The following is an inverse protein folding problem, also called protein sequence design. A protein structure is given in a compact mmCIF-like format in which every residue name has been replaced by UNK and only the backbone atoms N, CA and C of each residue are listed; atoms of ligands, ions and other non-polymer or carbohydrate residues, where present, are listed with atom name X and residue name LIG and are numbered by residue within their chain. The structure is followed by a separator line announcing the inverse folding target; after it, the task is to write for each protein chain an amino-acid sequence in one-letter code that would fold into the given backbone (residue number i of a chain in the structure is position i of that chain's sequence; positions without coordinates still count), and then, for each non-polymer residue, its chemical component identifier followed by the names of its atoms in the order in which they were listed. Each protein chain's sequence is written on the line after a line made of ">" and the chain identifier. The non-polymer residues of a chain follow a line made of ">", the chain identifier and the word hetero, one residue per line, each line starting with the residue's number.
data_IF_775927594237
#
_entry.id   IF_775927594237
#
_cell.length_a   1.000
_cell.length_b   1.000
_cell.length_c   1.000
_cell.angle_alpha   90.00
_cell.angle_beta   90.00
_cell.angle_gamma   90.00
#
_symmetry.space_group_name_H-M   'P 1'
#
loop_
_entity.id
_entity.type
_entity.pdbx_description
1 polymer ?
#
# COMPACT_ATOMS: atom_id res chain seq x y z
N UNK A 1 42.22 -20.89 3.22
CA UNK A 1 42.14 -21.22 1.87
C UNK A 1 40.67 -22.49 2.10
N UNK A 2 40.72 -23.45 3.32
CA UNK A 2 39.17 -24.48 3.34
C UNK A 2 37.97 -23.95 3.45
N UNK A 3 37.87 -22.23 4.43
CA UNK A 3 36.60 -21.87 4.48
C UNK A 3 36.35 -20.91 3.49
N UNK A 4 37.43 -20.63 2.45
CA UNK A 4 37.01 -19.57 1.46
C UNK A 4 35.59 -20.48 0.72
N UNK A 5 36.99 -21.62 0.26
CA UNK A 5 36.17 -22.79 -0.90
C UNK A 5 34.42 -23.31 -0.08
N UNK A 6 34.63 -23.54 0.97
CA UNK A 6 33.14 -24.20 1.43
C UNK A 6 32.18 -23.19 1.43
N UNK A 7 32.68 -21.76 1.62
CA UNK A 7 31.51 -20.82 1.13
C UNK A 7 31.11 -20.57 0.35
N UNK A 8 31.70 -20.39 -0.77
CA UNK A 8 32.35 -20.46 -2.26
C UNK A 8 30.78 -21.82 -2.43
N UNK A 9 31.04 -22.68 -2.45
CA UNK A 9 30.11 -24.09 -2.15
C UNK A 9 28.79 -23.68 -1.76
N UNK A 10 28.99 -23.02 -0.61
CA UNK A 10 27.85 -23.11 0.12
C UNK A 10 26.64 -22.09 -0.93
N UNK A 11 27.09 -21.25 -1.38
CA UNK A 11 26.54 -20.11 -2.28
C UNK A 11 25.81 -20.41 -3.24
N UNK A 12 26.74 -21.48 -4.52
CA UNK A 12 26.51 -22.23 -5.63
C UNK A 12 25.07 -22.90 -5.19
N UNK A 13 25.00 -24.24 -4.25
CA UNK A 13 24.16 -24.77 -3.75
C UNK A 13 23.14 -23.84 -3.10
N UNK A 14 23.20 -22.96 -2.40
CA UNK A 14 21.77 -21.37 -2.54
C UNK A 14 21.22 -21.58 -3.99
N UNK A 15 22.07 -21.08 -4.69
CA UNK A 15 21.38 -20.75 -6.30
C UNK A 15 20.96 -22.08 -6.85
N UNK A 16 21.24 -22.99 -6.82
CA UNK A 16 20.69 -24.00 -7.70
C UNK A 16 19.68 -24.72 -6.67
N UNK A 17 19.58 -24.49 -5.38
CA UNK A 17 18.25 -24.81 -4.46
C UNK A 17 17.10 -23.54 -5.06
N UNK A 18 17.25 -22.22 -5.12
CA UNK A 18 16.57 -21.27 -5.36
C UNK A 18 16.10 -21.74 -6.99
N UNK A 19 16.95 -22.25 -8.03
CA UNK A 19 16.50 -22.74 -9.27
C UNK A 19 15.59 -24.05 -9.83
N UNK A 20 15.69 -25.13 -8.59
CA UNK A 20 14.86 -25.99 -8.51
C UNK A 20 13.49 -25.50 -7.32
N UNK A 21 13.23 -24.75 -6.56
CA UNK A 21 12.37 -24.03 -6.07
C UNK A 21 11.40 -23.00 -6.74
N UNK A 22 12.14 -22.35 -6.99
CA UNK A 22 11.68 -21.26 -7.54
C UNK A 22 10.18 -21.29 -8.60
N UNK A 23 9.19 -21.02 -8.43
CA UNK A 23 8.31 -20.78 -9.72
C UNK A 23 8.81 -19.60 -10.77
N UNK A 24 8.55 -19.84 -11.64
CA UNK A 24 9.12 -18.55 -12.94
C UNK A 24 8.27 -18.61 -13.99
N UNK A 25 8.03 -17.15 -14.53
CA UNK A 25 7.24 -15.95 -14.77
C UNK A 25 7.93 -15.54 -16.19
N UNK A 26 7.81 -16.19 -17.26
CA UNK A 26 8.74 -16.39 -18.52
C UNK A 26 8.48 -15.00 -19.39
N UNK A 27 7.16 -14.29 -18.73
CA UNK A 27 7.02 -13.10 -19.41
C UNK A 27 5.99 -12.02 -18.76
N UNK A 28 6.06 -10.72 -19.07
CA UNK A 28 4.98 -9.97 -18.70
C UNK A 28 4.16 -9.14 -19.48
N UNK A 29 4.84 -9.71 -20.36
CA UNK A 29 3.91 -8.95 -21.94
C UNK A 29 2.61 -9.91 -22.37
N UNK A 30 2.63 -10.39 -21.91
CA UNK A 30 1.46 -11.21 -22.13
C UNK A 30 0.44 -11.36 -21.28
N UNK A 31 -0.80 -11.08 -20.99
CA UNK A 31 -2.25 -10.90 -20.70
C UNK A 31 -2.57 -12.76 -20.37
N UNK A 32 -1.46 -13.73 -19.80
CA UNK A 32 -2.12 -15.19 -19.58
C UNK A 32 -1.85 -15.09 -18.08
N UNK A 33 -3.15 -15.32 -17.55
CA UNK A 33 -4.02 -15.80 -16.53
C UNK A 33 -2.81 -16.94 -16.06
N UNK A 34 -2.65 -18.04 -16.52
CA UNK A 34 -2.18 -19.10 -16.27
C UNK A 34 -0.74 -19.43 -15.46
N UNK A 35 0.03 -18.11 -15.94
CA UNK A 35 1.00 -17.88 -14.87
C UNK A 35 1.05 -18.26 -13.77
N UNK A 36 -0.33 -17.84 -12.89
CA UNK A 36 -0.03 -17.70 -11.59
C UNK A 36 -1.00 -18.71 -11.05
N UNK A 37 -1.37 -19.73 -11.87
CA UNK A 37 -2.24 -20.72 -11.55
C UNK A 37 -1.20 -21.34 -10.06
N UNK A 38 -0.41 -21.76 -9.98
CA UNK A 38 0.55 -22.20 -8.76
C UNK A 38 0.01 -21.45 -7.62
N UNK A 39 -0.01 -20.06 -7.36
CA UNK A 39 -0.94 -19.67 -6.67
C UNK A 39 -2.58 -20.32 -5.80
N UNK A 40 -3.38 -20.92 -6.79
CA UNK A 40 -4.05 -21.39 -6.06
C UNK A 40 -4.16 -22.27 -5.02
N UNK A 41 -3.57 -23.33 -4.96
CA UNK A 41 -2.90 -23.90 -3.89
C UNK A 41 -2.34 -22.81 -2.97
N UNK A 42 -1.56 -21.64 -3.07
CA UNK A 42 -0.77 -21.54 -1.97
C UNK A 42 -1.45 -20.82 -1.27
N UNK A 43 -2.55 -20.03 -1.92
CA UNK A 43 -3.62 -18.85 -1.39
C UNK A 43 -5.19 -19.61 -1.18
N UNK A 44 -5.19 -20.42 -1.11
CA UNK A 44 -6.54 -21.07 -1.28
C UNK A 44 -7.03 -21.13 0.26
N UNK A 45 -7.06 -21.05 1.06
CA UNK A 45 -7.55 -20.70 2.14
C UNK A 45 -6.98 -19.27 2.87
N UNK A 46 -6.48 -18.48 1.99
CA UNK A 46 -6.38 -17.08 2.43
C UNK A 46 -7.22 -16.24 2.48
N UNK A 47 -7.52 -15.40 3.36
CA UNK A 47 -8.42 -13.93 3.17
C UNK A 47 -8.05 -12.90 2.29
N UNK A 48 -6.61 -13.01 3.11
CA UNK A 48 -6.03 -11.53 2.79
C UNK A 48 -4.71 -11.79 1.91
N UNK A 49 -4.13 -11.30 0.77
CA UNK A 49 -3.44 -10.94 -0.10
C UNK A 49 -2.51 -9.62 0.36
N UNK A 50 -1.12 -9.38 0.61
CA UNK A 50 -0.81 -8.03 0.63
C UNK A 50 0.90 -8.33 -0.15
N UNK A 51 0.40 -7.23 -1.20
CA UNK A 51 1.08 -7.12 -2.17
C UNK A 51 2.00 -5.98 -2.30
N UNK A 52 3.40 -5.92 -1.69
CA UNK A 52 4.33 -4.90 -1.66
C UNK A 52 5.17 -4.32 -3.17
N UNK A 53 5.85 -3.45 -2.63
CA UNK A 53 6.71 -3.33 -4.01
C UNK A 53 7.96 -2.57 -3.00
N UNK A 54 9.12 -2.67 -3.33
CA UNK A 54 10.65 -2.06 -2.91
C UNK A 54 10.42 -1.02 -3.81
N UNK A 55 9.50 -0.48 -4.58
CA UNK A 55 9.94 0.87 -5.06
C UNK A 55 8.38 1.58 -5.78
N UNK A 56 8.44 2.92 -5.42
CA UNK A 56 6.98 2.97 -6.59
C UNK A 56 6.59 3.38 -7.96
N UNK A 57 8.08 3.82 -8.01
CA UNK A 57 8.48 3.81 -9.23
C UNK A 57 9.00 3.32 -10.74
N UNK A 58 8.16 2.37 -10.48
CA UNK A 58 8.39 1.09 -11.00
C UNK A 58 7.55 0.36 -12.04
N UNK A 59 8.33 0.23 -13.35
CA UNK A 59 6.84 -0.08 -14.51
C UNK A 59 6.30 -1.58 -14.35
N UNK A 60 7.62 -2.57 -14.15
CA UNK A 60 7.39 -3.97 -13.83
C UNK A 60 6.67 -4.57 -12.66
N UNK A 61 6.51 -3.83 -11.30
CA UNK A 61 6.12 -4.26 -10.66
C UNK A 61 4.60 -3.42 -10.35
N UNK A 62 4.32 -2.68 -10.67
CA UNK A 62 2.91 -1.99 -11.20
C UNK A 62 2.26 -3.14 -12.07
N UNK A 63 3.16 -3.44 -13.20
CA UNK A 63 2.67 -4.38 -14.22
C UNK A 63 1.96 -5.96 -13.80
N UNK A 64 3.12 -6.26 -13.05
CA UNK A 64 3.04 -7.74 -11.80
C UNK A 64 2.14 -7.72 -11.02
N UNK A 65 1.50 -6.60 -10.38
CA UNK A 65 0.41 -6.21 -9.29
C UNK A 65 -0.38 -6.16 -10.18
N UNK A 66 -0.70 -5.39 -10.89
CA UNK A 66 -1.81 -5.49 -12.04
C UNK A 66 -2.38 -7.11 -12.71
N UNK A 67 -1.26 -7.56 -13.13
CA UNK A 67 -1.87 -8.89 -13.27
C UNK A 67 -2.02 -10.06 -12.59
N UNK A 68 -1.25 -10.05 -11.05
CA UNK A 68 -1.28 -10.70 -10.28
C UNK A 68 -3.14 -10.14 -9.85
N UNK A 69 -3.54 -8.95 -9.67
CA UNK A 69 -4.77 -8.67 -8.95
C UNK A 69 -6.02 -8.64 -10.10
N UNK A 70 -5.74 -9.21 -11.24
CA UNK A 70 -6.39 -9.49 -12.12
C UNK A 70 -6.76 -11.15 -11.76
N UNK A 71 -5.89 -12.21 -12.05
CA UNK A 71 -5.96 -13.49 -11.70
C UNK A 71 -6.72 -13.41 -10.13
N UNK A 72 -6.40 -12.89 -9.36
CA UNK A 72 -6.59 -13.36 -8.17
C UNK A 72 -8.51 -12.78 -8.17
N UNK A 73 -8.53 -11.52 -8.80
CA UNK A 73 -9.71 -11.72 -8.52
C UNK A 73 -10.59 -12.55 -9.04
N UNK A 74 -10.53 -12.41 -10.65
CA UNK A 74 -11.45 -13.52 -11.50
C UNK A 74 -10.87 -14.76 -11.79
N UNK A 75 -10.25 -15.58 -10.68
CA UNK A 75 -9.70 -16.75 -10.21
C UNK A 75 -9.87 -17.21 -8.90
N UNK A 76 -9.57 -16.79 -8.11
CA UNK A 76 -9.75 -16.74 -6.96
C UNK A 76 -10.65 -15.92 -5.78
N UNK A 77 -11.46 -15.14 -6.04
CA UNK A 77 -12.71 -14.61 -5.99
C UNK A 77 -12.06 -13.31 -4.77
N UNK A 78 -11.08 -12.53 -5.10
CA UNK A 78 -10.78 -11.43 -4.01
C UNK A 78 -11.66 -10.37 -4.93
N UNK A 79 -12.33 -9.78 -3.76
CA UNK A 79 -13.34 -8.21 -4.66
C UNK A 79 -13.14 -7.41 -4.13
N UNK A 80 -12.06 -7.19 -3.14
CA UNK A 80 -11.47 -5.91 -2.36
C UNK A 80 -9.74 -5.63 -2.95
N UNK A 81 -9.86 -4.11 -3.52
CA UNK A 81 -8.37 -4.33 -3.15
C UNK A 81 -8.16 -2.55 -2.29
N UNK A 82 -7.39 -3.15 -1.24
CA UNK A 82 -7.04 -2.11 -0.31
C UNK A 82 -5.70 -1.00 -0.91
N UNK A 83 -5.70 0.10 -1.49
CA UNK A 83 -4.40 0.91 -1.87
C UNK A 83 -3.51 1.86 -0.99
N UNK A 84 -2.52 1.72 -0.43
CA UNK A 84 -1.89 2.83 0.14
C UNK A 84 -2.03 4.10 -0.36
N UNK A 85 -3.48 4.54 -0.34
CA UNK A 85 -3.53 5.73 -0.53
C UNK A 85 -5.24 6.46 -0.09
N UNK A 86 -5.13 7.41 -0.02
CA UNK A 86 -6.41 8.28 0.94
C UNK A 86 -7.63 7.30 1.21
N UNK A 87 -8.46 7.18 2.92
CA UNK A 87 -9.23 6.46 2.53
C UNK A 87 -10.49 6.83 2.56
N UNK A 88 -10.90 8.45 2.01
CA UNK A 88 -11.64 9.13 2.02
C UNK A 88 -11.82 9.39 0.25
N UNK A 89 -10.40 9.18 -0.37
CA UNK A 89 -10.35 9.50 -1.84
C UNK A 89 -11.23 8.03 -2.32
N UNK A 90 -10.26 7.10 -2.22
CA UNK A 90 -10.49 5.55 -2.31
C UNK A 90 -11.78 5.16 -2.00
N UNK A 91 -12.83 5.37 -1.41
CA UNK A 91 -14.12 5.57 -0.91
C UNK A 91 -14.92 6.25 -1.81
N UNK A 92 -14.79 7.58 -1.53
CA UNK A 92 -15.67 8.43 -2.61
C UNK A 92 -15.53 7.87 -4.06
N UNK A 93 -14.33 7.77 -4.56
CA UNK A 93 -14.38 7.12 -5.77
C UNK A 93 -15.04 6.28 -5.95
N UNK A 94 -14.73 5.53 -5.44
CA UNK A 94 -15.71 3.72 -5.61
C UNK A 94 -16.78 3.59 -5.53
N UNK A 95 -17.32 4.70 -4.57
CA UNK A 95 -18.87 4.85 -4.71
C UNK A 95 -19.41 5.33 -5.89
N UNK A 96 -18.74 6.79 -5.97
CA UNK A 96 -19.26 7.66 -7.82
C UNK A 96 -18.48 6.87 -8.65
N UNK A 97 -18.21 5.53 -9.07
CA UNK A 97 -17.36 5.35 -9.68
C UNK A 97 -18.54 5.08 -11.11
N UNK A 98 -19.51 5.04 -11.49
CA UNK A 98 -20.47 4.81 -12.66
C UNK A 98 -20.66 6.53 -13.11
N UNK A 99 -20.06 7.64 -11.99
CA UNK A 99 -20.39 9.13 -12.53
C UNK A 99 -18.75 9.42 -13.07
N UNK A 100 -18.15 8.95 -12.76
CA UNK A 100 -16.30 9.49 -13.02
C UNK A 100 -16.29 8.61 -14.69
N UNK A 101 -15.49 9.30 -15.25
CA UNK A 101 -14.54 9.13 -16.35
C UNK A 101 -13.57 8.24 -15.49
N UNK A 102 -12.87 7.02 -16.74
CA UNK A 102 -11.65 6.26 -16.22
C UNK A 102 -10.79 7.23 -15.35
N UNK A 103 -10.26 8.59 -15.85
CA UNK A 103 -9.33 9.64 -15.57
C UNK A 103 -9.57 9.94 -14.47
N UNK A 104 -10.89 10.45 -14.48
CA UNK A 104 -10.79 11.00 -13.33
C UNK A 104 -11.32 10.17 -11.79
N UNK A 105 -11.83 8.84 -11.93
CA UNK A 105 -11.67 7.94 -11.15
C UNK A 105 -10.29 8.03 -10.68
N UNK A 106 -9.57 7.00 -11.40
CA UNK A 106 -7.77 7.43 -11.11
C UNK A 106 -7.49 8.35 -10.02
N UNK A 107 -7.60 9.37 -11.09
CA UNK A 107 -7.09 10.92 -10.11
C UNK A 107 -7.44 11.42 -8.92
N UNK A 108 -8.87 11.17 -8.79
CA UNK A 108 -9.74 11.02 -7.04
C UNK A 108 -9.27 10.14 -6.53
N UNK A 109 -8.96 9.10 -6.87
CA UNK A 109 -8.78 7.88 -5.56
C UNK A 109 -7.29 7.65 -4.92
N UNK A 110 -6.10 7.49 -6.12
CA UNK A 110 -4.71 7.03 -5.64
C UNK A 110 -3.93 8.07 -5.99
N UNK A 111 -2.79 7.84 -5.33
CA UNK A 111 -1.42 8.92 -5.51
C UNK A 111 -1.58 8.95 -7.07
N UNK A 112 -0.81 10.06 -7.40
CA UNK A 112 -0.78 10.34 -9.08
C UNK A 112 0.91 9.85 -9.58
N UNK A 113 1.62 9.32 -8.89
CA UNK A 113 2.77 7.92 -8.97
C UNK A 113 2.24 6.35 -9.19
N UNK A 114 0.88 6.14 -9.13
CA UNK A 114 0.36 5.07 -9.72
C UNK A 114 -0.72 5.21 -10.75
N UNK A 115 -0.91 6.52 -11.28
CA UNK A 115 -1.45 7.03 -12.71
C UNK A 115 -0.61 6.85 -13.76
N UNK A 116 -0.68 5.47 -14.25
CA UNK A 116 0.41 4.77 -15.13
C UNK A 116 -0.24 4.03 -16.07
N UNK A 117 0.69 3.43 -17.50
CA UNK A 117 -0.14 3.13 -18.51
C UNK A 117 0.39 1.38 -17.54
N UNK A 118 0.92 1.01 -16.52
CA UNK A 118 0.67 -0.21 -16.51
C UNK A 118 -0.05 -0.87 -15.35
N UNK A 119 -0.86 0.29 -14.43
CA UNK A 119 -1.94 0.13 -13.52
C UNK A 119 -3.09 0.43 -14.22
N UNK A 120 -3.08 1.00 -15.58
CA UNK A 120 -4.40 1.21 -16.28
C UNK A 120 -5.80 0.29 -16.74
N UNK A 121 -5.36 -0.74 -16.74
CA UNK A 121 -6.51 -1.69 -17.07
C UNK A 121 -6.55 -2.56 -15.59
N UNK A 122 -6.46 -2.23 -14.47
CA UNK A 122 -7.17 -2.80 -13.31
C UNK A 122 -7.57 -1.74 -12.52
N UNK A 123 -7.48 -0.12 -13.06
CA UNK A 123 -8.51 0.49 -13.04
C UNK A 123 -9.89 0.02 -13.91
N UNK A 124 -9.73 -0.39 -15.28
CA UNK A 124 -10.57 -0.53 -16.04
C UNK A 124 -11.39 -2.09 -15.75
N UNK A 125 -11.09 -2.65 -14.58
CA UNK A 125 -11.34 -3.51 -14.16
C UNK A 125 -12.22 -3.27 -12.85
N UNK A 126 -11.68 -2.47 -12.10
CA UNK A 126 -12.36 -1.83 -10.90
C UNK A 126 -13.35 -0.95 -11.37
N UNK A 127 -13.94 -0.24 -12.53
CA UNK A 127 -14.53 0.33 -13.07
C UNK A 127 -15.53 -0.20 -13.34
N UNK A 128 -15.53 -1.71 -14.33
CA UNK A 128 -16.11 -2.09 -15.22
C UNK A 128 -17.01 -3.22 -14.21
N UNK A 129 -16.44 -3.34 -13.17
CA UNK A 129 -17.36 -4.69 -12.29
C UNK A 129 -17.80 -4.15 -11.18
N UNK A 130 -18.71 -4.48 -10.90
CA UNK A 130 -20.13 -3.91 -9.55
C UNK A 130 -18.97 -4.26 -8.23
N UNK A 131 -19.25 -5.39 -8.67
CA UNK A 131 -18.62 -6.38 -7.36
C UNK A 131 -16.92 -6.16 -6.76
N UNK A 132 -15.93 -5.77 -7.82
CA UNK A 132 -14.71 -5.57 -7.59
C UNK A 132 -14.52 -3.95 -6.72
N UNK A 133 -14.62 -3.93 -5.77
CA UNK A 133 -14.28 -2.35 -5.11
C UNK A 133 -12.49 -2.34 -4.34
N UNK A 134 -12.71 -0.97 -4.66
CA UNK A 134 -11.68 0.05 -4.11
C UNK A 134 -11.70 0.28 -2.92
N UNK A 135 -10.65 0.69 -1.81
CA UNK A 135 -10.60 1.28 -0.86
C UNK A 135 -9.52 1.68 -0.65
N UNK A 136 -9.08 2.35 0.65
CA UNK A 136 -8.20 3.37 0.51
C UNK A 136 -7.66 3.16 2.05
N UNK A 137 -6.50 3.04 2.80
CA UNK A 137 -5.90 2.79 4.43
C UNK A 137 -5.22 3.97 4.62
N UNK A 138 -4.51 4.83 3.97
CA UNK A 138 -4.16 6.03 4.08
C UNK A 138 -4.59 6.85 4.61
N UNK A 139 -4.40 8.39 5.51
CA UNK A 139 -4.77 8.77 6.25
C UNK A 139 -4.35 10.37 5.36
N UNK A 140 -3.39 10.29 4.75
CA UNK A 140 -2.90 11.44 4.17
C UNK A 140 -3.67 11.52 2.53
N UNK A 141 -4.24 12.82 2.65
CA UNK A 141 -4.88 12.76 1.28
C UNK A 141 -3.80 12.48 -0.48
N UNK A 142 -4.40 11.82 -1.08
CA UNK A 142 -3.87 11.07 -1.99
C UNK A 142 -4.61 11.49 -3.65
N UNK A 143 -5.66 12.97 -3.45
CA UNK A 143 -5.79 13.57 -4.33
C UNK A 143 -5.97 15.15 -3.91
N UNK A 144 -5.80 15.85 -5.18
CA UNK A 144 -5.76 17.31 -5.06
C UNK A 144 -7.50 17.60 -4.71
N UNK A 145 -8.03 17.24 -5.01
CA UNK A 145 -9.68 17.50 -5.48
C UNK A 145 -10.64 16.41 -4.40
N UNK A 146 -11.06 16.82 -3.08
CA UNK A 146 -12.35 15.49 -2.64
C UNK A 146 -13.23 15.80 -3.23
N UNK A 147 -13.85 14.52 -3.34
CA UNK A 147 -14.79 13.93 -3.85
C UNK A 147 -16.14 14.18 -2.52
N UNK A 148 -15.50 14.26 -1.46
CA UNK A 148 -16.26 13.76 -0.01
C UNK A 148 -17.68 14.51 -0.10
N UNK A 149 -17.74 15.96 -0.66
CA UNK A 149 -18.53 17.09 -0.96
C UNK A 149 -19.64 16.19 -1.63
N UNK A 150 -19.51 15.46 -2.93
CA UNK A 150 -20.38 14.72 -4.06
C UNK A 150 -20.61 13.55 -3.28
N UNK A 151 -20.01 12.72 -2.75
CA UNK A 151 -20.69 11.81 -2.01
C UNK A 151 -21.64 12.21 -0.93
N UNK A 152 -21.64 13.24 -0.37
CA UNK A 152 -22.28 13.41 0.81
C UNK A 152 -23.46 13.79 -0.08
N UNK A 153 -23.55 14.61 -1.17
CA UNK A 153 -25.05 15.46 -1.95
C UNK A 153 -25.70 13.91 -2.20
N UNK A 154 -25.24 12.90 -3.07
CA UNK A 154 -25.25 11.67 -3.20
C UNK A 154 -26.26 10.61 -2.15
N UNK A 155 -25.61 10.84 -1.08
CA UNK A 155 -26.27 9.79 -0.08
C UNK A 155 -27.11 10.86 0.69
N UNK A 156 -29.11 10.24 0.48
CA UNK A 156 -29.98 10.82 1.00
C UNK A 156 -30.25 11.39 2.05
N UNK A 157 -29.35 12.07 2.72
CA UNK A 157 -29.40 12.62 4.31
C UNK A 157 -29.51 14.17 4.02
N UNK A 158 -29.76 14.81 4.52
CA UNK A 158 -30.40 16.47 5.03
C UNK A 158 -29.16 16.79 6.16
N UNK A 159 -28.28 16.91 5.49
CA UNK A 159 -27.18 17.87 6.28
C UNK A 159 -27.51 19.28 6.31
N UNK A 160 -27.57 20.02 7.54
CA UNK A 160 -27.52 21.31 7.60
C UNK A 160 -26.49 22.37 7.05
N UNK A 161 -26.77 23.13 6.30
CA UNK A 161 -25.27 23.73 5.65
C UNK A 161 -23.84 24.52 6.29
N UNK A 162 -24.26 24.21 7.67
CA UNK A 162 -23.15 24.69 7.99
C UNK A 162 -22.30 23.02 8.31
N UNK A 163 -22.88 22.05 7.98
CA UNK A 163 -21.96 20.92 8.24
C UNK A 163 -21.23 20.73 6.66
N UNK A 164 -22.08 21.20 5.65
CA UNK A 164 -21.43 20.92 4.43
C UNK A 164 -20.38 22.11 3.94
N UNK A 165 -20.49 23.05 5.17
CA UNK A 165 -19.46 24.43 5.11
C UNK A 165 -18.10 24.01 5.63
N UNK A 166 -18.50 23.36 6.58
CA UNK A 166 -17.41 22.82 7.32
C UNK A 166 -16.25 22.07 7.10
N UNK A 167 -16.70 21.16 6.45
CA UNK A 167 -16.38 19.43 5.76
C UNK A 167 -15.40 20.23 4.62
N UNK A 168 -16.26 21.39 3.69
CA UNK A 168 -15.34 22.09 2.72
C UNK A 168 -13.88 22.60 3.39
N UNK A 169 -14.27 23.33 4.35
CA UNK A 169 -13.35 24.09 5.03
C UNK A 169 -12.06 23.49 5.72
N UNK A 170 -12.27 22.20 6.36
CA UNK A 170 -11.86 20.72 6.75
C UNK A 170 -10.58 20.59 5.65
N UNK A 171 -11.43 20.21 4.52
CA UNK A 171 -10.96 19.96 3.31
C UNK A 171 -10.03 20.22 2.72
N UNK A 172 -10.16 22.06 2.50
CA UNK A 172 -9.54 22.71 2.28
C UNK A 172 -7.87 23.42 2.59
N UNK A 173 -8.30 23.20 3.82
CA UNK A 173 -6.92 23.75 4.76
C UNK A 173 -6.30 22.00 4.96
N UNK A 174 -6.59 20.80 4.90
CA UNK A 174 -5.65 19.84 4.72
C UNK A 174 -5.21 19.99 3.78
N UNK A 175 -5.80 20.13 2.21
CA UNK A 175 -4.82 20.08 0.94
C UNK A 175 -4.20 21.03 1.37
N UNK A 176 -4.15 22.60 1.14
CA UNK A 176 -2.93 23.39 1.17
C UNK A 176 -2.20 23.01 2.37
N UNK A 177 -2.20 23.08 3.55
CA UNK A 177 -1.12 22.87 4.12
C UNK A 177 -0.30 21.79 4.54
N UNK A 178 -1.02 20.62 3.83
CA UNK A 178 -0.20 19.16 3.18
C UNK A 178 0.52 19.70 2.26
N UNK A 179 -0.14 20.17 1.54
CA UNK A 179 1.13 20.89 -0.12
C UNK A 179 2.11 21.71 0.35
N UNK A 180 1.96 22.70 1.75
CA UNK A 180 2.97 23.65 2.38
C UNK A 180 4.03 22.60 3.29
N UNK A 181 3.18 22.22 3.58
CA UNK A 181 4.44 21.43 4.93
C UNK A 181 5.09 20.35 3.94
N UNK A 182 4.92 19.40 3.06
CA UNK A 182 5.20 18.60 2.47
C UNK A 182 6.87 18.48 1.52
N UNK A 183 5.97 20.58 0.91
CA UNK A 183 7.19 20.79 0.04
C UNK A 183 8.20 20.92 0.65
N UNK A 184 8.53 21.87 1.62
CA UNK A 184 9.49 22.00 2.43
C UNK A 184 10.47 20.50 2.98
N UNK A 185 9.33 19.42 3.38
CA UNK A 185 9.89 18.22 3.43
C UNK A 185 10.63 17.67 2.41
N UNK A 186 9.70 17.87 1.03
CA UNK A 186 10.71 17.55 -0.20
C UNK A 186 12.00 17.86 -0.92
N UNK A 187 11.71 19.13 -0.55
CA UNK A 187 13.34 20.21 -0.90
C UNK A 187 14.22 19.66 0.31
N UNK A 188 13.98 18.87 1.13
CA UNK A 188 15.00 18.95 2.44
C UNK A 188 15.01 20.10 3.09
N UNK A 189 13.92 20.65 3.32
CA UNK A 189 14.61 21.87 4.21
C UNK A 189 13.52 22.01 5.22
N UNK A 190 14.15 22.44 6.26
CA UNK A 190 13.25 22.63 7.71
C UNK A 190 11.66 23.66 7.26
N UNK A 191 10.70 23.37 7.85
CA UNK A 191 9.89 24.45 8.03
C UNK A 191 9.78 25.34 8.84
N UNK A 192 9.58 26.80 8.65
CA UNK A 192 10.19 28.06 9.27
C UNK A 192 9.14 28.05 10.15
N UNK A 193 9.84 28.64 11.39
CA UNK A 193 9.10 28.61 12.79
C UNK A 193 7.43 29.42 12.64
N UNK A 194 7.52 30.15 12.14
CA UNK A 194 6.47 30.93 11.43
C UNK A 194 5.38 30.42 10.65
N UNK A 195 5.39 29.59 9.98
CA UNK A 195 4.91 28.85 9.56
C UNK A 195 4.44 27.23 10.01
N UNK A 196 5.47 26.98 10.98
CA UNK A 196 4.77 26.10 12.57
C UNK A 196 3.74 26.66 13.11
N UNK A 197 4.12 27.88 13.32
CA UNK A 197 2.88 28.86 14.32
C UNK A 197 1.36 28.84 13.76
N UNK A 198 1.86 29.56 12.63
CA UNK A 198 0.49 29.76 11.96
C UNK A 198 -0.18 28.58 11.85
N UNK A 199 0.54 27.47 11.48
CA UNK A 199 -0.07 25.95 11.67
C UNK A 199 -1.05 25.52 12.42
N UNK A 200 -0.19 25.90 13.37
CA UNK A 200 -0.55 25.47 14.89
C UNK A 200 -2.24 26.08 15.43
N UNK A 201 -2.37 27.46 14.78
CA UNK A 201 -3.68 27.95 15.07
C UNK A 201 -4.17 27.24 14.06
N UNK A 202 -4.57 27.23 13.08
CA UNK A 202 -5.57 26.45 12.13
C UNK A 202 -5.72 25.25 12.32
N UNK A 203 -4.69 24.37 12.91
CA UNK A 203 -4.54 22.61 13.63
C UNK A 203 -6.06 22.63 14.87
N UNK A 204 -5.38 23.82 15.66
CA UNK A 204 -6.56 24.04 16.93
C UNK A 204 -8.35 24.17 16.40
N UNK A 205 -8.13 25.25 15.40
CA UNK A 205 -9.30 25.53 14.88
C UNK A 205 -10.51 24.45 14.02
N UNK A 206 -9.25 23.69 13.46
CA UNK A 206 -10.37 23.04 12.46
C UNK A 206 -10.00 21.28 13.77
N UNK A 207 -9.50 21.30 14.25
CA UNK A 207 -10.09 20.22 15.63
C UNK A 207 -11.38 20.60 16.30
N UNK A 208 -11.44 21.71 16.43
CA UNK A 208 -12.72 22.06 17.46
C UNK A 208 -14.29 22.02 16.15
N UNK A 209 -14.14 22.40 14.79
CA UNK A 209 -14.84 21.85 13.56
C UNK A 209 -14.73 20.59 13.44
N UNK A 210 -13.87 19.45 13.71
CA UNK A 210 -14.10 18.24 13.59
C UNK A 210 -15.34 17.68 14.46
N UNK A 211 -14.96 18.14 16.07
CA UNK A 211 -15.86 17.24 17.21
C UNK A 211 -16.93 18.31 16.87
N UNK A 212 -17.66 19.47 16.28
CA UNK A 212 -18.72 20.20 15.94
C UNK A 212 -19.36 19.12 15.25
N UNK A 213 -18.31 18.68 13.91
CA UNK A 213 -19.01 17.78 12.78
C UNK A 213 -19.37 16.54 13.46
N UNK A 214 -18.58 15.61 14.65
CA UNK A 214 -19.03 14.51 14.88
C UNK A 214 -20.28 14.37 15.84
N UNK A 215 -20.81 15.53 16.65
CA UNK A 215 -21.84 15.87 17.42
C UNK A 215 -23.09 16.00 16.27
N UNK A 216 -22.73 16.83 15.30
CA UNK A 216 -23.88 16.83 14.23
C UNK A 216 -23.79 15.47 13.40
N UNK A 217 -22.69 14.85 13.19
CA UNK A 217 -22.83 13.65 12.37
C UNK A 217 -24.20 11.98 13.35
N UNK A 218 -23.99 12.58 14.78
CA UNK A 218 -24.42 11.91 15.95
C UNK A 218 -25.61 12.35 16.22
N UNK A 219 -26.06 13.50 15.35
CA UNK A 219 -27.44 13.61 16.16
C UNK A 219 -28.32 13.12 14.59
N UNK A 220 -27.54 12.92 13.29
CA UNK A 220 -28.23 11.76 12.22
C UNK A 220 -27.82 11.05 11.99
N UNK A 221 -27.58 10.30 13.33
CA UNK A 221 -27.35 8.59 13.10
C UNK A 221 -28.91 7.91 13.13
N UNK A 222 -29.98 8.32 13.76
CA UNK A 222 -31.46 7.73 13.45
C UNK A 222 -31.67 7.82 11.87
N UNK A 223 -31.19 8.83 11.22
CA UNK A 223 -31.52 9.04 9.87
C UNK A 223 -30.74 8.53 9.17
N UNK A 224 -29.47 7.94 9.15
CA UNK A 224 -28.85 6.58 8.56
C UNK A 224 -29.46 5.62 8.80
N UNK A 225 -29.61 5.20 9.92
CA UNK A 225 -30.40 3.36 10.50
C UNK A 225 -31.34 3.66 9.26
N UNK A 226 -32.31 4.77 9.32
CA UNK A 226 -33.69 4.51 8.58
C UNK A 226 -33.85 4.33 7.36
N UNK A 227 -32.31 4.83 6.79
CA UNK A 227 -32.00 4.51 5.14
C UNK A 227 -31.49 3.08 5.17
N UNK A 228 -30.84 2.42 6.20
CA UNK A 228 -30.18 1.42 5.66
C UNK A 228 -28.23 1.47 5.36
N UNK A 229 -28.18 3.21 5.57
CA UNK A 229 -26.58 3.77 5.31
C UNK A 229 -25.47 4.07 6.41
N UNK A 230 -25.86 2.21 7.38
CA UNK A 230 -25.27 2.21 7.98
C UNK A 230 -23.27 2.12 7.93
N UNK A 231 -22.68 1.91 6.61
CA UNK A 231 -21.78 1.84 6.30
C UNK A 231 -21.24 2.79 6.04
N UNK A 232 -21.56 4.14 5.28
CA UNK A 232 -21.64 5.71 5.13
C UNK A 232 -21.55 6.52 6.34
N UNK A 233 -22.40 6.06 7.26
CA UNK A 233 -22.17 6.90 8.58
C UNK A 233 -20.75 6.57 9.14
N UNK A 234 -20.45 5.18 9.30
CA UNK A 234 -19.18 4.67 9.59
C UNK A 234 -18.11 5.38 9.19
N UNK A 235 -18.00 5.47 7.80
CA UNK A 235 -17.21 5.45 7.10
C UNK A 235 -16.72 6.97 7.05
N UNK A 236 -18.13 8.07 7.23
CA UNK A 236 -17.82 9.56 7.34
C UNK A 236 -17.51 9.92 8.81
N UNK A 237 -17.67 9.10 9.86
CA UNK A 237 -16.76 8.97 11.24
C UNK A 237 -15.36 8.73 11.33
N UNK A 238 -15.28 7.47 10.61
CA UNK A 238 -13.57 7.02 10.48
C UNK A 238 -13.18 8.13 9.86
N UNK A 239 -13.71 8.79 8.96
CA UNK A 239 -12.68 9.90 8.17
C UNK A 239 -12.59 11.29 8.80
N UNK A 240 -13.15 11.55 10.28
CA UNK A 240 -13.32 12.52 10.21
C UNK A 240 -12.22 12.55 11.48
N UNK A 241 -12.34 10.93 12.10
CA UNK A 241 -11.01 10.40 12.98
C UNK A 241 -9.72 10.85 12.67
N UNK A 242 -9.72 10.30 11.20
CA UNK A 242 -7.96 9.89 10.21
C UNK A 242 -7.78 11.47 9.81
N UNK A 243 -8.90 12.50 10.08
CA UNK A 243 -8.73 13.87 9.24
C UNK A 243 -7.89 15.02 10.55
N UNK A 244 -8.99 14.01 11.79
CA UNK A 244 -8.06 14.92 13.73
C UNK A 244 -6.06 14.29 13.85
N UNK A 245 -6.17 13.24 12.99
CA UNK A 245 -5.32 12.17 13.51
C UNK A 245 -4.15 12.86 12.66
N UNK A 246 -4.15 13.08 10.63
CA UNK A 246 -3.64 13.46 10.27
C UNK A 246 -3.34 14.87 10.79
N UNK A 247 -4.24 16.26 11.46
CA UNK A 247 -3.78 17.43 11.73
C UNK A 247 -2.77 17.35 12.59
N UNK A 248 -3.24 16.45 13.58
CA UNK A 248 -1.97 16.06 15.06
C UNK A 248 -0.92 15.87 14.75
N UNK A 249 -0.53 15.14 13.49
CA UNK A 249 0.78 14.65 13.11
C UNK A 249 1.20 15.29 12.24
N UNK A 250 0.95 16.17 11.45
CA UNK A 250 1.14 16.72 10.27
C UNK A 250 2.44 17.27 10.47
N UNK A 251 3.11 18.08 11.83
CA UNK A 251 4.33 18.35 11.65
C UNK A 251 4.79 17.55 12.78
N UNK A 252 4.97 16.46 12.92
CA UNK A 252 5.66 15.78 13.32
C UNK A 252 7.19 15.84 12.56
N UNK A 253 8.29 15.12 13.13
CA UNK A 253 9.67 14.56 12.88
C UNK A 253 8.79 13.45 12.14
N UNK A 254 10.38 13.77 10.79
CA UNK A 254 9.88 11.95 10.26
C UNK A 254 9.44 10.86 10.83
N UNK A 255 10.57 10.69 11.93
CA UNK A 255 10.15 9.20 12.79
C UNK A 255 8.92 9.28 13.07
N UNK A 256 8.61 10.08 13.76
CA UNK A 256 7.51 9.61 14.52
C UNK A 256 6.01 10.12 13.42
N UNK A 257 6.04 10.58 12.45
CA UNK A 257 5.05 11.07 11.80
C UNK A 257 5.03 9.43 10.79
N UNK A 258 6.24 8.78 10.56
CA UNK A 258 6.07 7.44 9.96
C UNK A 258 5.45 6.41 11.05
N UNK A 259 6.19 6.37 12.66
CA UNK A 259 5.66 5.69 12.98
C UNK A 259 3.56 5.88 13.04
N UNK A 260 3.37 6.96 12.86
CA UNK A 260 1.78 7.06 13.69
C UNK A 260 1.26 6.79 12.27
N UNK A 261 1.93 7.12 11.03
CA UNK A 261 0.75 7.04 9.74
C UNK A 261 0.78 4.86 9.72
N UNK A 262 1.82 4.95 10.03
CA UNK A 262 1.53 2.98 9.72
C UNK A 262 0.50 3.00 11.03
N UNK A 263 0.64 3.26 12.09
CA UNK A 263 -0.57 2.95 12.87
C UNK A 263 -1.74 2.90 12.80
N UNK A 264 -1.91 4.53 11.97
CA UNK A 264 -3.77 4.65 11.62
C UNK A 264 -4.00 3.85 9.99
N UNK A 265 -2.99 3.63 9.13
CA UNK A 265 -2.88 2.92 8.07
C UNK A 265 -3.43 0.94 8.46
N UNK A 266 -2.93 0.70 9.95
CA UNK A 266 -2.80 -0.59 10.48
C UNK A 266 -4.76 -0.70 11.12
N UNK A 267 -4.93 0.55 11.60
CA UNK A 267 -6.48 1.08 12.51
C UNK A 267 -7.32 0.81 11.61
N UNK A 268 -7.00 1.54 10.21
CA UNK A 268 -7.72 2.13 9.51
C UNK A 268 -8.24 0.42 8.30
N UNK A 269 -6.80 -0.53 8.37
CA UNK A 269 -7.44 -2.10 7.96
C UNK A 269 -8.31 -3.36 8.56
N UNK A 270 -7.41 -2.78 9.90
CA UNK A 270 -8.64 -3.77 10.56
C UNK A 270 -9.88 -3.16 10.46
N UNK A 271 -10.25 -1.91 10.59
CA UNK A 271 -11.49 -1.72 10.43
C UNK A 271 -12.14 -2.18 8.98
N UNK A 272 -11.87 -2.16 7.91
CA UNK A 272 -11.65 -2.26 6.78
C UNK A 272 -11.89 -4.15 6.67
N UNK A 273 -11.43 -4.76 7.23
CA UNK A 273 -11.18 -6.12 7.29
C UNK A 273 -12.47 -6.83 8.05
N UNK A 274 -12.63 -5.63 9.35
CA UNK A 274 -13.89 -6.45 10.03
C UNK A 274 -15.44 -5.67 10.09
N UNK A 275 -15.11 -4.48 10.06
CA UNK A 275 -16.70 -3.92 9.71
C UNK A 275 -17.27 -3.59 8.11
N UNK A 276 -16.22 -3.26 6.83
CA UNK A 276 -16.75 -2.66 5.85
C UNK A 276 -16.37 -3.98 4.98
N UNK A 277 -15.90 -4.63 4.95
CA UNK A 277 -15.77 -6.32 4.12
C UNK A 277 -15.61 -7.37 5.36
N UNK A 278 -16.02 -7.60 5.95
CA UNK A 278 -15.79 -8.73 7.22
C UNK A 278 -16.05 -10.42 6.06
N UNK A 279 -16.49 -10.38 5.47
CA UNK A 279 -16.62 -11.65 4.05
C UNK A 279 -15.82 -11.83 2.92
N UNK A 280 -15.38 -10.29 2.51
CA UNK A 280 -14.51 -10.43 1.23
C UNK A 280 -13.34 -11.02 1.20
N UNK A 281 -13.09 -11.74 -0.08
CA UNK A 281 -11.44 -11.93 -0.03
C UNK A 281 -10.56 -10.04 -0.16
N UNK A 282 -9.69 -10.17 0.11
CA UNK A 282 -9.13 -8.26 0.16
C UNK A 282 -7.33 -8.59 -0.04
N UNK A 283 -7.42 -7.52 -1.39
CA UNK A 283 -6.04 -7.61 -1.72
C UNK A 283 -5.59 -6.06 -1.13
N UNK A 284 -4.08 -6.09 -0.54
CA UNK A 284 -3.56 -4.51 -0.34
C UNK A 284 -2.20 -4.56 -1.03
N UNK A 285 -2.41 -3.34 -1.71
CA UNK A 285 -1.37 -2.54 -2.87
C UNK A 285 -0.68 -1.81 -1.53
N UNK A 286 1.09 -2.17 -1.29
CA UNK A 286 1.57 -1.09 -0.33
C UNK A 286 2.96 -1.27 -1.11
N UNK A 287 4.13 -0.38 -0.48
CA UNK A 287 5.56 -0.08 -0.25
C UNK A 287 5.79 -1.91 0.75
N UNK A 288 6.99 -2.33 0.36
CA UNK A 288 7.36 -3.39 1.23
C UNK A 288 7.69 -2.80 3.03
N UNK A 289 8.01 -1.83 2.82
CA UNK A 289 8.14 -1.39 3.98
C UNK A 289 7.13 -1.19 4.97
N UNK A 290 5.60 -1.02 4.46
CA UNK A 290 4.42 -1.24 5.11
C UNK A 290 3.70 -2.54 5.73
N UNK A 291 4.00 -3.38 4.93
CA UNK A 291 3.82 -4.52 4.82
C UNK A 291 4.29 -5.77 5.43
N UNK A 292 5.99 -5.56 6.14
CA UNK A 292 6.21 -6.76 6.90
C UNK A 292 5.86 -6.96 8.43
N UNK A 293 5.69 -8.12 8.32
CA UNK A 293 5.34 -8.76 9.27
C UNK A 293 6.06 -9.27 10.46
N UNK A 294 5.45 -8.93 11.93
CA UNK A 294 6.93 -9.46 13.05
C UNK A 294 8.06 -8.60 12.64
N UNK A 295 8.06 -7.33 12.65
CA UNK A 295 9.06 -6.41 12.03
C UNK A 295 9.18 -5.28 13.69
N UNK A 296 10.44 -5.05 13.94
CA UNK A 296 10.46 -4.09 14.61
C UNK A 296 11.78 -3.60 14.56
N UNK A 297 11.78 -2.34 14.15
CA UNK A 297 13.42 -1.47 14.09
C UNK A 297 13.88 -0.86 16.05
N UNK A 298 15.31 -0.90 15.80
CA UNK A 298 15.39 -0.35 16.77
C UNK A 298 15.06 1.04 17.62
N UNK A 299 14.67 1.38 16.84
CA UNK A 299 13.70 2.82 17.37
C UNK A 299 12.22 2.12 18.21
N UNK A 300 11.54 1.21 18.46
CA UNK A 300 10.57 0.58 18.00
C UNK A 300 9.70 1.18 16.84
N UNK A 301 9.79 0.89 15.91
CA UNK A 301 9.07 1.56 14.50
C UNK A 301 8.18 0.00 14.35
N UNK A 302 7.25 0.05 14.31
CA UNK A 302 6.86 -1.35 13.65
C UNK A 302 6.14 -0.71 12.63
N UNK A 303 6.06 -1.46 11.13
CA UNK A 303 5.27 -1.31 10.19
C UNK A 303 3.74 -1.80 10.26
N UNK A 304 2.75 -1.32 9.52
CA UNK A 304 1.88 -1.69 9.47
C UNK A 304 1.61 -3.22 9.57
N UNK A 305 2.19 -4.04 8.55
CA UNK A 305 1.53 -5.32 8.47
C UNK A 305 2.21 -6.01 9.82
N UNK A 306 2.88 -5.64 10.48
CA UNK A 306 3.37 -5.82 11.94
C UNK A 306 2.11 -5.78 13.39
N UNK A 307 1.49 -4.39 12.68
CA UNK A 307 0.48 -4.07 13.70
C UNK A 307 -1.05 -4.17 13.41
N UNK A 308 -1.42 -5.55 12.42
CA UNK A 308 -2.75 -5.85 12.50
C UNK A 308 -2.79 -6.80 13.88
N UNK A 309 -3.67 -7.15 13.97
CA UNK A 309 -4.38 -8.68 14.89
C UNK A 309 -3.75 -9.63 14.42
N UNK A 310 -4.01 -10.44 15.10
CA UNK A 310 -3.14 -11.93 14.92
C UNK A 310 -3.74 -12.61 14.28
N UNK A 311 -5.53 -12.20 14.40
CA UNK A 311 -5.93 -13.40 13.44
C UNK A 311 -6.17 -12.67 11.72
N UNK A 312 -6.01 -11.60 11.79
CA UNK A 312 -6.06 -10.87 10.20
C UNK A 312 -4.80 -11.74 9.76
N UNK A 313 -3.79 -11.55 10.13
CA UNK A 313 -2.40 -12.05 10.29
C UNK A 313 -1.96 -13.53 9.83
N UNK A 314 -2.62 -14.66 10.53
CA UNK A 314 -2.97 -15.77 10.00
C UNK A 314 -3.39 -16.00 8.86
N UNK A 315 -4.75 -15.55 8.52
CA UNK A 315 -5.43 -15.36 7.25
C UNK A 315 -5.07 -15.08 6.20
N UNK A 316 -3.44 -13.97 6.51
CA UNK A 316 -2.59 -13.23 5.22
C UNK A 316 -1.73 -14.06 5.17
N UNK A 317 -1.36 -14.13 3.43
CA UNK A 317 -0.33 -14.16 2.70
C UNK A 317 0.69 -12.79 2.36
N UNK A 318 1.96 -12.63 2.69
CA UNK A 318 2.49 -11.22 2.51
C UNK A 318 3.40 -11.72 0.93
N UNK A 319 3.49 -10.74 0.42
CA UNK A 319 4.44 -10.98 -0.80
C UNK A 319 5.44 -9.41 -0.81
N UNK A 320 6.58 -9.96 -1.08
CA UNK A 320 7.63 -8.37 -1.32
C UNK A 320 8.02 -8.50 -2.57
N UNK A 321 7.72 -8.02 -3.24
CA UNK A 321 8.62 -7.60 -4.49
C UNK A 321 9.59 -7.15 -4.85
N UNK A 322 10.63 -7.18 -5.13
CA UNK A 322 12.17 -7.05 -5.19
C UNK A 322 12.36 -7.11 -6.98
N UNK A 323 13.55 -6.06 -7.08
CA UNK A 323 14.42 -5.76 -8.00
C UNK A 323 16.03 -5.68 -8.03
N UNK A 324 16.55 -6.13 -9.50
CA UNK A 324 17.59 -6.54 -9.11
C UNK A 324 18.78 -5.27 -9.88
N UNK A 325 18.39 -5.01 -11.10
CA UNK A 325 18.93 -3.83 -11.67
C UNK A 325 17.83 -2.88 -12.87
N UNK A 326 18.41 -1.72 -13.22
CA UNK A 326 17.83 -1.16 -13.97
C UNK A 326 17.50 0.65 -13.97
N UNK A 327 16.65 0.82 -14.10
CA UNK A 327 16.17 2.64 -13.51
C UNK A 327 14.94 2.45 -13.05
N UNK A 328 14.72 3.55 -12.33
CA UNK A 328 13.00 3.78 -11.93
C UNK A 328 13.03 5.36 -11.53
N UNK A 329 11.45 5.71 -11.07
CA UNK A 329 11.66 7.24 -10.62
C UNK A 329 11.64 7.20 -8.98
N UNK A 330 11.78 8.31 -8.80
CA UNK A 330 11.65 9.22 -7.33
C UNK A 330 10.32 9.38 -7.49
N UNK A 331 9.67 9.95 -6.22
CA UNK A 331 8.15 10.73 -6.44
C UNK A 331 8.26 11.57 -7.11
N UNK A 332 9.37 12.32 -7.41
CA UNK A 332 9.48 13.25 -8.02
C UNK A 332 9.44 13.52 -9.70
N UNK A 333 9.32 12.22 -10.18
CA UNK A 333 9.59 11.35 -11.30
C UNK A 333 10.69 12.08 -12.06
N UNK A 334 12.33 12.44 -11.13
CA UNK A 334 13.50 11.76 -11.25
C UNK A 334 14.03 10.43 -11.72
N UNK A 335 14.60 10.26 -12.53
CA UNK A 335 15.05 9.06 -13.09
C UNK A 335 16.36 8.57 -11.98
N UNK A 336 16.15 7.59 -11.11
CA UNK A 336 17.85 7.08 -10.36
C UNK A 336 18.15 5.95 -11.26
N UNK A 337 19.26 5.06 -11.21
CA UNK A 337 19.66 4.37 -11.23
C UNK A 337 19.79 3.11 -10.69
N UNK A 338 19.23 2.22 -10.39
CA UNK A 338 19.45 0.61 -9.81
C UNK A 338 20.43 -0.47 -10.42
N UNK A 339 21.76 -0.59 -9.65
CA UNK A 339 22.96 -1.11 -9.60
C UNK A 339 22.74 -2.47 -9.10
N UNK A 340 23.76 -3.61 -9.28
CA UNK A 340 23.77 -5.10 -9.08
C UNK A 340 23.42 -5.07 -7.52
N UNK A 341 22.54 -5.58 -7.11
CA UNK A 341 23.16 -5.81 -5.16
C UNK A 341 24.25 -6.37 -4.59
N UNK A 342 24.38 -6.17 -3.31
CA UNK A 342 25.61 -7.09 -3.06
C UNK A 342 25.19 -8.39 -2.99
N UNK A 343 26.73 -9.29 -2.84
CA UNK A 343 26.42 -10.55 -2.79
C UNK A 343 25.72 -10.92 -1.70
N UNK A 344 25.12 -12.03 -1.44
CA UNK A 344 24.38 -13.18 -0.16
C UNK A 344 23.39 -12.27 -0.32
N UNK A 345 22.73 -10.96 -0.57
CA UNK A 345 21.57 -9.98 -0.37
C UNK A 345 20.30 -10.90 -1.20
N UNK A 346 18.90 -10.87 -0.73
CA UNK A 346 17.74 -11.42 -1.05
C UNK A 346 17.89 -11.90 -2.69
N UNK A 347 18.06 -10.38 -3.24
CA UNK A 347 17.66 -10.10 -4.67
C UNK A 347 19.01 -10.65 -5.21
N UNK A 348 20.41 -10.61 -4.71
CA UNK A 348 21.32 -11.46 -5.46
C UNK A 348 21.28 -12.34 -5.52
N UNK A 349 20.66 -12.96 -4.30
CA UNK A 349 19.86 -14.87 -4.38
C UNK A 349 19.56 -15.58 -5.43
N UNK A 350 18.51 -14.56 -5.45
CA UNK A 350 17.10 -14.71 -6.68
C UNK A 350 17.62 -14.38 -8.16
N UNK A 351 18.97 -13.31 -8.45
CA UNK A 351 18.99 -13.32 -9.75
C UNK A 351 19.47 -14.26 -10.30
N UNK A 352 19.66 -15.30 -10.29
CA UNK A 352 20.09 -17.09 -11.02
C UNK A 352 19.20 -17.38 -11.12
N UNK A 353 17.51 -17.50 -11.61
CA UNK A 353 16.62 -18.18 -12.11
C UNK A 353 16.87 -17.62 -13.78
N UNK A 354 16.38 -18.30 -14.35
CA UNK A 354 16.51 -18.02 -15.82
C UNK A 354 15.50 -17.12 -16.26
N UNK A 355 14.40 -17.06 -15.76
CA UNK A 355 13.21 -16.04 -15.97
C UNK A 355 13.45 -14.69 -16.08
N UNK A 356 12.63 -13.44 -16.70
CA UNK A 356 12.71 -12.84 -15.96
C UNK A 356 12.22 -12.33 -14.75
N UNK A 357 10.93 -12.82 -14.28
CA UNK A 357 10.39 -12.77 -13.01
C UNK A 357 10.56 -14.16 -12.22
N UNK A 358 10.87 -14.22 -10.99
CA UNK A 358 10.74 -15.30 -10.13
C UNK A 358 9.60 -15.43 -8.79
N UNK A 359 8.96 -16.27 -8.98
CA UNK A 359 8.50 -15.97 -7.50
C UNK A 359 9.43 -17.63 -6.31
N UNK A 360 9.12 -17.45 -5.16
CA UNK A 360 9.87 -18.29 -4.14
C UNK A 360 9.17 -17.98 -2.77
N UNK A 361 8.36 -19.61 -2.76
CA UNK A 361 7.08 -19.47 -1.54
C UNK A 361 7.96 -19.67 -0.03
N UNK A 362 7.95 -19.14 1.10
CA UNK A 362 8.83 -19.28 2.38
C UNK A 362 7.86 -20.26 3.20
N UNK A 363 6.44 -20.69 3.08
CA UNK A 363 5.71 -21.15 3.72
C UNK A 363 5.77 -22.71 4.28
N UNK A 364 6.38 -23.46 3.43
CA UNK A 364 6.72 -24.63 3.36
C UNK A 364 8.54 -24.52 3.59
N UNK A 365 8.88 -23.65 3.85
CA UNK A 365 10.19 -24.27 3.09
C UNK A 365 11.04 -24.53 5.19
N UNK A 366 11.34 -25.87 4.97
CA UNK A 366 12.40 -26.14 5.97
C UNK A 366 13.47 -25.52 5.92
N UNK A 367 14.29 -25.18 6.86
CA UNK A 367 15.79 -24.64 7.61
C UNK A 367 16.73 -25.51 6.52
N UNK A 368 17.64 -25.43 5.62
CA UNK A 368 18.87 -26.74 5.03
C UNK A 368 19.99 -25.20 5.53
N UNK A 369 21.22 -26.08 5.11
CA UNK A 369 22.48 -25.56 5.09
C UNK A 369 22.30 -24.22 4.00
N UNK A 370 22.00 -24.78 2.93
CA UNK A 370 22.04 -23.83 1.81
C UNK A 370 20.67 -22.87 1.18
N UNK A 371 19.36 -22.74 2.28
CA UNK A 371 18.53 -21.57 2.57
C UNK A 371 18.53 -20.86 3.59
N UNK A 372 19.51 -21.27 4.40
CA UNK A 372 19.14 -20.15 5.47
C UNK A 372 19.04 -18.77 5.57
N UNK A 373 19.65 -18.22 4.31
CA UNK A 373 19.23 -17.00 4.20
C UNK A 373 17.91 -16.58 4.36
N UNK A 374 16.66 -17.28 4.15
CA UNK A 374 15.64 -17.33 4.40
C UNK A 374 15.08 -17.19 5.75
N UNK A 375 15.82 -17.88 6.82
CA UNK A 375 15.71 -17.49 7.98
C UNK A 375 16.80 -17.06 9.24
N UNK A 376 17.59 -16.45 8.46
CA UNK A 376 18.29 -15.55 9.04
C UNK A 376 18.88 -13.97 8.59
N UNK A 377 19.39 -13.16 9.64
CA UNK A 377 19.46 -11.82 8.90
C UNK A 377 20.05 -11.53 7.28
N UNK A 378 19.32 -11.11 6.26
CA UNK A 378 19.47 -11.16 5.08
C UNK A 378 19.11 -9.77 4.78
N UNK A 379 20.46 -9.44 3.96
CA UNK A 379 20.75 -7.74 3.64
C UNK A 379 19.23 -8.00 2.27
N UNK A 380 18.56 -6.63 1.73
CA UNK A 380 17.68 -6.16 0.62
C UNK A 380 18.34 -4.84 0.64
N UNK A 381 17.79 -4.20 -0.38
CA UNK A 381 17.72 -3.04 -0.95
C UNK A 381 16.48 -2.48 -1.08
N UNK A 382 16.06 -1.90 -0.15
CA UNK A 382 15.26 -0.80 -0.07
C UNK A 382 15.04 0.47 -1.54
N UNK A 383 14.11 0.99 -2.60
CA UNK A 383 14.23 1.33 -3.28
C UNK A 383 15.31 1.37 -4.04
N UNK A 384 15.80 0.12 -3.98
CA UNK A 384 17.00 -0.73 -5.16
C UNK A 384 18.57 -0.18 -4.26
N UNK A 385 18.88 0.57 -3.77
CA UNK A 385 19.72 1.47 -3.36
C UNK A 385 19.77 1.80 -1.64
N UNK A 386 18.74 1.77 -0.92
CA UNK A 386 19.01 1.70 0.60
C UNK A 386 19.16 0.31 1.46
N UNK A 387 19.95 0.16 2.17
CA UNK A 387 20.26 -1.04 2.80
C UNK A 387 19.80 -1.25 3.66
N UNK A 388 18.53 -2.69 4.22
CA UNK A 388 17.77 -2.79 5.13
C UNK A 388 17.84 -4.40 5.18
N UNK A 389 17.85 -4.53 6.59
CA UNK A 389 17.81 -6.18 6.56
C UNK A 389 16.59 -6.65 7.34
N UNK A 390 16.12 -8.20 6.69
CA UNK A 390 14.91 -8.62 7.47
C UNK A 390 15.57 -10.16 7.80
N UNK A 391 14.75 -10.90 7.96
CA UNK A 391 14.60 -12.36 8.37
C UNK A 391 13.74 -12.68 7.41
N UNK A 392 13.79 -13.13 6.05
CA UNK A 392 12.58 -13.10 4.87
C UNK A 392 11.76 -13.91 5.26
N UNK A 393 11.64 -15.13 5.69
CA UNK A 393 10.55 -15.79 6.56
C UNK A 393 9.88 -15.11 7.30
N UNK A 394 10.32 -14.80 7.99
CA UNK A 394 9.49 -13.55 9.83
C UNK A 394 9.00 -12.42 9.21
N UNK A 395 9.38 -12.22 8.21
CA UNK A 395 8.75 -10.95 7.66
C UNK A 395 8.26 -10.74 6.12
N UNK A 396 7.79 -12.16 5.36
CA UNK A 396 7.32 -12.12 4.25
C UNK A 396 7.08 -14.00 4.24
N UNK A 397 5.69 -14.03 3.24
CA UNK A 397 5.56 -15.57 3.12
C UNK A 397 5.82 -16.06 1.87
N UNK A 398 6.01 -15.30 0.92
CA UNK A 398 6.73 -15.48 -0.43
C UNK A 398 7.40 -14.00 -0.75
N UNK A 399 8.24 -14.19 -2.25
CA UNK A 399 8.82 -13.35 -3.03
C UNK A 399 8.33 -13.48 -4.41
N UNK A 400 8.17 -12.32 -5.09
CA UNK A 400 8.42 -11.95 -6.14
C UNK A 400 9.68 -11.08 -6.83
N UNK A 401 10.60 -11.54 -7.63
CA UNK A 401 11.87 -11.04 -8.18
C UNK A 401 11.64 -10.62 -9.14
N UNK A 402 12.06 -9.74 -9.60
CA UNK A 402 12.19 -8.79 -11.04
C UNK A 402 13.42 -8.61 -11.57
N UNK A 403 14.04 -9.29 -12.52
CA UNK A 403 15.54 -9.08 -12.53
C UNK A 403 15.65 -7.03 -13.44
N UNK A 404 15.05 -6.83 -14.00
CA UNK A 404 15.39 -5.58 -14.90
C UNK A 404 14.09 -4.82 -14.74
N UNK A 405 14.13 -3.73 -14.38
CA UNK A 405 13.23 -2.57 -14.17
C UNK A 405 13.48 -1.08 -14.83
N UNK A 406 12.64 -0.71 -15.26
CA UNK A 406 12.08 0.70 -15.66
C UNK A 406 11.07 1.74 -15.55
N UNK A 407 11.35 2.64 -15.69
CA UNK A 407 10.43 3.71 -15.01
C UNK A 407 9.06 3.54 -15.39
N UNK A 408 7.98 4.00 -15.14
CA UNK A 408 6.70 3.67 -15.70
C UNK A 408 6.41 4.62 -16.48
N UNK A 409 5.33 4.53 -17.16
CA UNK A 409 4.70 5.42 -18.04
C UNK A 409 3.68 6.40 -17.49
N UNK A 410 3.74 7.33 -16.89
CA UNK A 410 2.56 8.16 -16.69
C UNK A 410 1.77 8.59 -17.44
N UNK A 411 0.38 8.71 -17.03
CA UNK A 411 -0.18 9.23 -18.19
C UNK A 411 -0.83 10.87 -17.22
#
# INVERSE_FOLDING_TARGET
>A
MAIFQSRKTTYNRSVEWIKEHAHLVDTLSETKSDHFNFLENILKDKRIVWLGENGHGIAEHNLLKTQLIDFLYHKMGFKVIAFESGLMECYTSNFLKDELSLDEFIDHSVFPFWKTEETYSLFQSLKANEDFNLIGFDFQPSSKQSLLIAFLNKINIDFPLEFIQNIQKVEENIAHWFGRISNYTRRRKRVPKETLQEYKLIQSELNEIIDQLLDLLMEKKKDFISLGLDLPFTFIHKELENRRLFLNHLTDNFQDYMKYRDQVMAANLEWICSELYPNEKIMIWAHNAHIYKNYQASNHYRPMGSLISKELMDDSYYMGLFMYEGEAHLLNRTVYRIGPPPKKSLENYMNHTDSPVSFLDFSNVTAQPYNKWIFEKTLILEHGTVRKFIIPAEQLSGVFFVKKVSPPRYL
#
